data_IF_376495949058
#
_entry.id   IF_376495949058
#
_cell.length_a   1.000
_cell.length_b   1.000
_cell.length_c   1.000
_cell.angle_alpha   90.00
_cell.angle_beta   90.00
_cell.angle_gamma   90.00
#
_symmetry.space_group_name_H-M   'P 1'
#
loop_
_entity.id
_entity.type
_entity.pdbx_description
1 polymer ?
#
# COMPACT_ATOMS: atom_id res chain seq x y z
N UNK A 1 -6.63 -4.45 10.48
CA UNK A 1 -7.26 -3.65 9.07
C UNK A 1 -8.65 -3.81 9.14
N UNK A 2 -8.96 -2.44 8.78
CA UNK A 2 -10.31 -1.93 8.60
C UNK A 2 -11.97 -3.26 8.23
N UNK A 3 -11.15 -3.98 7.17
CA UNK A 3 -12.73 -4.97 6.68
C UNK A 3 -12.91 -5.91 7.55
N UNK A 4 -12.25 -6.66 8.57
CA UNK A 4 -12.07 -7.61 9.41
C UNK A 4 -12.85 -6.55 10.36
N UNK A 5 -12.68 -5.62 10.95
CA UNK A 5 -13.44 -4.76 12.21
C UNK A 5 -15.05 -4.81 11.76
N UNK A 6 -15.06 -4.71 9.84
CA UNK A 6 -15.98 -4.40 9.52
C UNK A 6 -16.95 -5.23 9.34
N UNK A 7 -16.54 -6.58 8.88
CA UNK A 7 -17.39 -7.84 9.26
C UNK A 7 -17.62 -8.26 10.42
N UNK A 8 -16.63 -8.01 11.65
CA UNK A 8 -17.32 -8.22 12.81
C UNK A 8 -18.41 -7.79 13.14
N UNK A 9 -18.19 -5.87 12.75
CA UNK A 9 -19.60 -5.63 13.29
C UNK A 9 -20.76 -5.85 13.29
N UNK A 10 -20.59 -6.01 11.68
CA UNK A 10 -22.10 -6.54 10.85
C UNK A 10 -22.31 -7.96 11.23
N UNK A 11 -21.45 -8.81 11.65
CA UNK A 11 -21.89 -10.09 12.16
C UNK A 11 -22.69 -10.18 13.58
N UNK A 12 -22.02 -9.47 14.25
CA UNK A 12 -22.70 -8.71 15.41
C UNK A 12 -23.72 -8.30 15.69
N UNK A 13 -23.84 -7.24 14.73
CA UNK A 13 -25.72 -6.49 14.84
C UNK A 13 -26.36 -7.23 14.18
N UNK A 14 -26.50 -8.10 13.11
CA UNK A 14 -26.73 -9.34 12.39
C UNK A 14 -27.65 -10.56 13.29
N UNK A 15 -26.54 -10.71 14.26
CA UNK A 15 -26.65 -12.32 15.13
C UNK A 15 -26.72 -12.78 14.17
N UNK A 16 -25.85 -13.11 13.63
CA UNK A 16 -25.21 -14.09 11.95
C UNK A 16 -23.77 -14.74 13.37
N UNK A 17 -23.43 -15.98 12.22
CA UNK A 17 -21.97 -17.05 12.45
C UNK A 17 -21.51 -16.33 12.15
N UNK A 18 -20.39 -15.85 12.61
CA UNK A 18 -19.06 -15.08 11.85
C UNK A 18 -18.31 -15.59 10.96
N UNK A 19 -18.81 -17.10 10.36
CA UNK A 19 -18.08 -17.52 9.11
C UNK A 19 -19.09 -16.98 8.19
N UNK A 20 -20.28 -16.48 8.15
CA UNK A 20 -21.12 -15.91 6.86
C UNK A 20 -20.57 -14.33 6.67
N UNK A 21 -19.27 -14.15 5.61
CA UNK A 21 -19.20 -12.82 5.23
C UNK A 21 -20.03 -11.82 5.20
N UNK A 22 -19.43 -10.70 6.05
CA UNK A 22 -20.70 -9.82 6.02
C UNK A 22 -21.82 -9.92 6.30
N UNK A 23 -22.01 -11.22 7.47
CA UNK A 23 -23.39 -11.31 7.73
C UNK A 23 -24.37 -11.93 6.69
N UNK A 24 -23.72 -12.12 5.33
CA UNK A 24 -24.72 -12.67 4.32
C UNK A 24 -24.95 -10.93 3.95
N UNK A 25 -24.23 -9.90 3.94
CA UNK A 25 -24.61 -8.88 2.89
C UNK A 25 -23.99 -8.77 1.41
N UNK A 26 -24.66 -8.49 0.37
CA UNK A 26 -23.69 -8.70 -0.46
C UNK A 26 -23.24 -7.48 -0.74
N UNK A 27 -21.79 -7.66 -1.06
CA UNK A 27 -20.94 -6.46 -0.68
C UNK A 27 -20.26 -6.37 -2.38
N UNK A 28 -20.03 -5.41 -2.33
CA UNK A 28 -19.16 -4.69 -4.05
C UNK A 28 -18.16 -3.99 -3.46
N UNK A 29 -16.65 -4.27 -4.15
CA UNK A 29 -15.39 -3.80 -3.71
C UNK A 29 -15.48 -3.21 -4.76
N UNK A 30 -15.05 -1.65 -5.29
CA UNK A 30 -14.50 -1.00 -6.03
C UNK A 30 -12.67 -0.28 -5.85
N UNK A 31 -12.12 -0.28 -6.86
CA UNK A 31 -11.02 0.61 -6.59
C UNK A 31 -10.20 0.14 -7.39
N UNK A 32 -8.94 0.62 -7.62
CA UNK A 32 -7.51 0.32 -8.47
C UNK A 32 -6.43 -0.10 -7.14
N UNK A 33 -5.69 -1.46 -7.51
CA UNK A 33 -4.48 -1.66 -6.49
C UNK A 33 -3.50 -1.10 -6.80
N UNK A 34 -3.61 -0.41 -8.00
CA UNK A 34 -2.36 0.02 -8.05
C UNK A 34 -2.18 1.97 -7.71
N UNK A 35 -3.27 1.99 -7.19
CA UNK A 35 -3.51 2.98 -6.25
C UNK A 35 -2.49 3.33 -4.92
N UNK A 36 -2.50 4.24 -3.76
CA UNK A 36 -1.63 4.54 -2.71
C UNK A 36 -1.81 2.99 -1.92
N UNK A 37 -1.10 2.80 -1.31
CA UNK A 37 -1.39 1.86 -0.14
C UNK A 37 -1.63 2.46 1.28
N UNK A 38 -2.42 1.26 2.02
CA UNK A 38 -3.21 2.38 2.75
C UNK A 38 -2.49 2.87 3.83
N UNK A 39 -3.05 4.40 4.24
CA UNK A 39 -1.90 5.19 5.35
C UNK A 39 -1.95 4.23 6.32
N UNK A 40 -0.86 3.87 7.05
CA UNK A 40 -0.10 3.20 8.51
C UNK A 40 -1.15 2.08 8.26
N UNK A 41 -1.79 1.41 7.53
CA UNK A 41 -2.01 0.01 7.50
C UNK A 41 -0.95 -1.13 5.99
N UNK A 42 -1.27 -2.40 6.13
CA UNK A 42 -1.13 -3.26 5.27
C UNK A 42 -2.16 -3.18 4.38
N UNK A 43 -1.26 -3.74 3.00
CA UNK A 43 -2.13 -3.91 1.91
C UNK A 43 -2.70 -5.18 1.86
N UNK A 44 -3.85 -5.15 1.42
CA UNK A 44 -4.54 -6.81 1.82
C UNK A 44 -4.24 -7.91 0.54
N UNK A 45 -3.34 -7.52 -0.27
CA UNK A 45 -2.84 -8.59 -0.89
C UNK A 45 -1.52 -8.89 -0.40
N UNK A 46 -1.21 -8.13 0.87
CA UNK A 46 0.42 -8.49 1.14
C UNK A 46 0.52 -10.06 1.81
N UNK A 47 1.44 -10.84 1.07
CA UNK A 47 1.75 -12.31 1.56
C UNK A 47 2.58 -11.91 2.99
N UNK A 48 1.81 -12.66 3.86
CA UNK A 48 2.58 -12.67 5.48
C UNK A 48 2.95 -14.19 5.70
N UNK A 49 3.16 -15.05 5.27
CA UNK A 49 4.00 -16.23 5.21
C UNK A 49 5.35 -15.94 5.52
N UNK A 50 6.25 -14.98 4.59
CA UNK A 50 7.50 -14.36 4.75
C UNK A 50 7.45 -13.50 5.97
N UNK A 51 6.41 -12.85 6.56
CA UNK A 51 6.66 -12.27 7.98
C UNK A 51 7.05 -13.24 9.17
N UNK A 52 6.94 -14.68 8.84
CA UNK A 52 7.19 -15.25 10.29
C UNK A 52 9.00 -15.90 10.25
N UNK A 53 9.78 -15.41 9.71
CA UNK A 53 11.49 -15.78 9.69
C UNK A 53 12.09 -14.96 10.92
N UNK A 54 11.16 -14.34 11.96
CA UNK A 54 11.81 -14.32 13.53
C UNK A 54 10.49 -14.24 14.73
N UNK A 55 9.70 -15.13 14.22
CA UNK A 55 8.66 -14.82 15.58
C UNK A 55 8.89 -16.06 16.16
N UNK A 56 8.87 -15.65 17.68
CA UNK A 56 9.29 -16.18 19.04
C UNK A 56 8.22 -17.42 18.73
N UNK A 57 8.10 -18.90 18.68
CA UNK A 57 7.20 -19.80 19.06
C UNK A 57 6.50 -19.63 20.13
N UNK A 58 5.05 -19.52 20.47
CA UNK A 58 4.39 -19.35 21.27
C UNK A 58 3.63 -17.60 21.91
N UNK A 59 3.77 -16.97 20.75
CA UNK A 59 3.56 -15.61 21.46
C UNK A 59 1.76 -15.33 21.06
N UNK A 60 0.97 -15.12 21.59
CA UNK A 60 -0.33 -15.08 21.35
C UNK A 60 -0.26 -13.83 20.07
N UNK A 61 -1.30 -13.79 19.02
CA UNK A 61 -1.74 -12.89 18.24
C UNK A 61 -2.15 -11.70 18.17
N UNK A 62 -1.32 -10.65 17.91
CA UNK A 62 -1.98 -9.41 18.55
C UNK A 62 -3.89 -8.97 17.74
N UNK A 63 -4.87 -8.31 18.28
CA UNK A 63 -5.48 -8.37 17.59
C UNK A 63 -5.64 -7.64 15.78
N UNK A 64 -4.29 -6.82 15.55
CA UNK A 64 -4.71 -6.45 14.59
C UNK A 64 -4.03 -7.60 13.42
N UNK A 65 -3.03 -8.82 14.00
CA UNK A 65 -2.77 -9.40 12.89
C UNK A 65 -4.00 -10.36 13.05
N UNK A 66 -4.93 -10.98 13.83
CA UNK A 66 -6.39 -11.41 13.93
C UNK A 66 -7.10 -10.61 13.10
N UNK A 67 -7.42 -9.49 12.67
CA UNK A 67 -8.03 -8.59 11.74
C UNK A 67 -7.56 -9.19 10.11
N UNK A 68 -5.93 -8.68 10.34
CA UNK A 68 -5.42 -8.83 9.00
C UNK A 68 -5.59 -10.57 8.77
N UNK A 69 -5.47 -11.36 9.32
CA UNK A 69 -5.79 -12.75 8.79
C UNK A 69 -7.05 -12.65 8.23
N UNK A 70 -8.37 -12.62 8.90
CA UNK A 70 -9.36 -12.29 8.61
C UNK A 70 -9.83 -11.61 7.38
N UNK A 71 -8.84 -10.35 7.60
CA UNK A 71 -9.73 -9.50 6.24
C UNK A 71 -8.74 -10.59 4.91
N UNK A 72 -8.00 -11.03 5.11
CA UNK A 72 -7.27 -11.79 4.12
C UNK A 72 -8.11 -13.03 3.53
N UNK A 73 -9.02 -13.75 4.65
CA UNK A 73 -9.72 -14.61 4.29
C UNK A 73 -10.69 -14.10 4.11
N UNK A 74 -11.56 -13.27 3.81
CA UNK A 74 -12.63 -12.25 3.56
C UNK A 74 -12.38 -11.97 1.94
N UNK A 75 -11.19 -11.71 1.89
CA UNK A 75 -11.32 -11.17 0.48
C UNK A 75 -10.78 -12.70 -0.34
N UNK A 76 -10.16 -13.68 0.02
CA UNK A 76 -10.01 -14.90 -0.76
C UNK A 76 -11.47 -15.35 -1.08
N UNK A 77 -12.46 -14.88 -0.13
CA UNK A 77 -14.20 -15.88 -0.76
C UNK A 77 -14.74 -14.49 -1.42
N UNK A 78 -14.02 -13.56 -2.54
CA UNK A 78 -14.32 -12.64 -3.73
C UNK A 78 -14.87 -13.88 -4.88
N UNK A 79 -16.00 -14.01 -4.74
CA UNK A 79 -16.69 -14.95 -6.17
C UNK A 79 -16.72 -14.32 -7.27
N UNK A 80 -16.34 -12.74 -7.48
CA UNK A 80 -16.64 -12.12 -8.75
C UNK A 80 -15.62 -11.11 -9.17
N UNK A 81 -14.70 -11.14 -9.44
CA UNK A 81 -14.03 -10.23 -10.32
C UNK A 81 -14.34 -9.61 -11.34
N UNK A 82 -14.79 -8.44 -11.86
CA UNK A 82 -15.04 -7.31 -13.05
C UNK A 82 -13.86 -6.23 -13.29
N UNK A 83 -13.10 -6.71 -14.14
CA UNK A 83 -12.20 -5.34 -14.52
C UNK A 83 -12.78 -4.72 -16.11
N UNK A 84 -12.51 -3.46 -15.41
CA UNK A 84 -12.79 -2.84 -16.44
C UNK A 84 -11.84 -2.07 -17.01
N UNK A 85 -11.67 -1.93 -18.33
CA UNK A 85 -10.67 -1.94 -19.62
C UNK A 85 -10.77 -0.69 -20.15
N UNK A 86 -11.74 0.18 -20.77
CA UNK A 86 -11.92 1.19 -21.23
C UNK A 86 -11.69 2.52 -20.31
N UNK A 87 -10.95 3.59 -20.58
CA UNK A 87 -10.27 4.57 -19.57
C UNK A 87 -11.48 5.64 -20.63
N UNK A 88 -12.14 6.42 -19.49
CA UNK A 88 -12.77 6.73 -19.69
C UNK A 88 -12.36 8.52 -19.26
N UNK A 89 -11.67 8.87 -18.30
CA UNK A 89 -10.82 10.10 -18.29
C UNK A 89 -10.36 10.63 -19.23
N UNK A 90 -9.79 9.89 -20.58
CA UNK A 90 -8.73 10.52 -20.91
C UNK A 90 -8.74 10.14 -22.70
N UNK A 91 -8.54 10.60 -23.90
CA UNK A 91 -9.16 9.92 -24.79
C UNK A 91 -7.46 9.91 -25.55
N UNK A 92 -6.38 10.40 -25.27
CA UNK A 92 -5.37 10.96 -25.60
C UNK A 92 -3.99 9.55 -25.58
N UNK A 93 -4.33 8.84 -26.79
CA UNK A 93 -3.63 7.90 -26.91
C UNK A 93 -2.41 7.97 -26.53
N UNK A 94 -1.43 8.85 -26.70
CA UNK A 94 -0.27 9.35 -26.11
C UNK A 94 0.17 9.21 -24.48
N UNK A 95 -1.05 10.13 -23.86
CA UNK A 95 -0.91 10.19 -22.60
C UNK A 95 -1.14 9.13 -21.96
N UNK A 96 -2.49 7.91 -22.34
CA UNK A 96 -2.29 6.42 -21.96
C UNK A 96 -0.97 5.81 -22.27
N UNK A 97 -0.70 6.03 -23.15
CA UNK A 97 0.83 5.25 -23.23
C UNK A 97 1.94 5.44 -22.44
N UNK A 98 2.04 6.79 -22.31
CA UNK A 98 2.94 7.22 -21.11
C UNK A 98 2.33 6.86 -19.61
N UNK A 99 0.96 6.42 -19.29
CA UNK A 99 0.88 6.03 -18.21
C UNK A 99 0.92 4.58 -17.99
N UNK A 100 0.26 3.97 -18.74
CA UNK A 100 1.03 2.56 -18.71
C UNK A 100 2.37 1.86 -17.95
N UNK A 101 3.14 2.50 -18.41
CA UNK A 101 4.40 2.20 -17.84
C UNK A 101 4.64 3.06 -16.23
N UNK A 102 4.73 3.81 -16.46
CA UNK A 102 4.42 4.86 -14.40
C UNK A 102 3.61 3.93 -14.19
N UNK A 103 2.37 3.26 -14.30
CA UNK A 103 1.45 2.50 -13.67
C UNK A 103 2.03 0.80 -12.98
N UNK A 104 3.07 0.59 -13.64
CA UNK A 104 3.79 -0.40 -13.60
C UNK A 104 5.06 -0.50 -12.87
N UNK A 105 5.91 0.91 -12.49
CA UNK A 105 6.79 0.84 -12.19
C UNK A 105 6.81 2.32 -10.89
N UNK A 106 6.11 2.36 -10.25
CA UNK A 106 5.41 3.56 -9.53
C UNK A 106 6.49 4.16 -8.94
N UNK A 107 7.40 3.87 -8.31
CA UNK A 107 8.27 3.96 -7.12
C UNK A 107 9.45 4.69 -7.90
N UNK A 108 9.76 4.21 -8.69
CA UNK A 108 11.28 4.41 -9.39
C UNK A 108 11.02 5.18 -10.34
N UNK A 109 10.14 5.24 -11.09
CA UNK A 109 10.04 6.43 -12.11
C UNK A 109 9.71 7.44 -11.55
N UNK A 110 8.75 7.40 -10.48
CA UNK A 110 8.51 8.78 -9.60
C UNK A 110 9.92 9.61 -8.86
N UNK A 111 10.50 8.58 -8.49
CA UNK A 111 11.88 9.15 -7.84
C UNK A 111 12.41 9.36 -8.67
N UNK A 112 13.21 9.22 -10.33
CA UNK A 112 13.51 9.60 -11.28
C UNK A 112 12.97 11.22 -11.58
N UNK A 113 11.96 11.69 -11.80
CA UNK A 113 11.15 12.51 -12.26
C UNK A 113 10.92 13.55 -11.21
N UNK A 114 10.76 12.89 -10.24
CA UNK A 114 11.41 14.42 -9.09
C UNK A 114 12.39 14.50 -8.64
N UNK A 115 13.67 13.70 -8.82
CA UNK A 115 15.12 14.13 -8.85
C UNK A 115 15.46 15.01 -10.35
N UNK A 116 14.68 14.58 -11.60
CA UNK A 116 14.95 15.51 -12.47
C UNK A 116 14.67 16.89 -12.34
N UNK A 117 13.45 16.75 -11.78
CA UNK A 117 12.81 18.36 -11.67
C UNK A 117 13.67 18.74 -10.49
N UNK A 118 13.62 18.63 -9.87
CA UNK A 118 14.54 19.47 -8.58
C UNK A 118 15.80 19.60 -9.11
N UNK A 119 16.49 19.10 -9.82
CA UNK A 119 17.82 19.33 -10.55
C UNK A 119 17.50 20.49 -11.52
N UNK A 120 16.54 20.41 -12.15
CA UNK A 120 16.38 21.21 -13.11
C UNK A 120 16.33 22.90 -13.04
N UNK A 121 15.36 22.97 -11.79
CA UNK A 121 15.01 23.76 -10.96
C UNK A 121 16.31 24.45 -9.79
N UNK A 122 17.26 23.47 -9.32
CA UNK A 122 18.27 24.21 -9.10
C UNK A 122 19.71 24.45 -9.67
N UNK A 123 19.38 24.22 -10.80
CA UNK A 123 20.10 24.78 -11.93
C UNK A 123 19.67 26.33 -12.73
N UNK A 124 18.49 26.04 -12.63
CA UNK A 124 17.83 27.45 -12.65
C UNK A 124 18.15 28.43 -12.01
N UNK A 125 18.14 28.00 -10.53
CA UNK A 125 18.18 29.12 -9.44
C UNK A 125 19.87 29.35 -9.43
N UNK A 126 20.36 28.79 -9.90
CA UNK A 126 22.47 28.70 -9.18
C UNK A 126 22.37 28.26 -8.03
N UNK A 127 21.39 27.79 -7.73
CA UNK A 127 22.28 26.91 -6.24
C UNK A 127 21.95 25.31 -6.44
N UNK A 128 23.19 24.78 -5.70
CA UNK A 128 23.07 23.03 -5.51
C UNK A 128 21.97 23.06 -5.19
N UNK A 129 21.10 21.64 -5.38
CA UNK A 129 19.78 20.80 -4.55
C UNK A 129 20.34 20.67 -3.35
N UNK A 130 19.85 20.76 -2.30
CA UNK A 130 19.85 20.94 -0.92
C UNK A 130 18.86 19.61 -0.64
N UNK A 131 19.54 18.11 -0.62
CA UNK A 131 18.94 16.79 0.33
C UNK A 131 18.58 16.73 1.44
N UNK A 132 17.45 17.43 2.10
CA UNK A 132 17.27 17.05 3.47
C UNK A 132 16.52 16.08 3.62
N UNK A 133 17.46 14.70 4.03
CA UNK A 133 16.77 13.49 4.61
C UNK A 133 15.81 13.52 5.55
N UNK A 134 14.83 13.57 5.54
CA UNK A 134 13.63 14.12 6.85
C UNK A 134 14.67 12.64 7.95
N UNK A 135 14.91 12.60 9.10
CA UNK A 135 15.27 11.61 9.91
C UNK A 135 14.10 11.26 10.81
N UNK A 136 13.15 10.25 9.80
CA UNK A 136 11.92 9.60 10.51
C UNK A 136 12.63 9.11 11.38
N UNK A 137 11.73 9.29 12.77
CA UNK A 137 11.41 8.67 14.64
C UNK A 137 10.62 8.07 15.04
N UNK A 138 11.03 6.63 14.99
CA UNK A 138 9.48 6.06 15.72
C UNK A 138 9.68 6.02 17.69
N UNK A 139 8.63 6.57 18.53
CA UNK A 139 9.00 7.09 19.68
C UNK A 139 10.32 7.15 20.16
N UNK A 140 10.68 8.58 19.46
CA UNK A 140 12.07 9.67 19.47
C UNK A 140 12.99 8.73 19.25
N UNK A 141 13.21 7.21 19.14
CA UNK A 141 14.56 6.67 18.66
C UNK A 141 14.50 6.91 17.24
N UNK A 142 15.77 6.88 16.17
CA UNK A 142 15.83 7.36 14.41
C UNK A 142 15.81 6.17 14.32
N UNK A 143 15.21 6.05 13.08
CA UNK A 143 15.08 5.04 12.38
C UNK A 143 16.02 4.58 11.70
N UNK A 144 17.07 3.51 11.80
CA UNK A 144 18.19 3.57 11.32
C UNK A 144 18.04 1.85 10.11
N UNK A 145 17.28 2.22 8.85
CA UNK A 145 17.66 1.43 7.84
C UNK A 145 19.00 1.20 6.95
N UNK A 146 19.56 0.49 7.33
CA UNK A 146 21.31 0.30 6.71
C UNK A 146 20.93 0.01 4.92
N UNK A 147 20.08 -0.15 4.68
CA UNK A 147 19.63 -0.30 3.23
C UNK A 147 19.16 0.81 2.55
N UNK A 148 18.39 1.33 3.46
CA UNK A 148 18.02 2.57 3.18
C UNK A 148 18.76 4.05 2.68
N UNK A 149 19.54 4.11 3.96
CA UNK A 149 20.54 4.88 4.09
C UNK A 149 21.83 4.92 2.86
N UNK A 150 22.01 3.07 2.57
CA UNK A 150 23.16 2.91 1.38
C UNK A 150 22.44 3.54 -0.09
N UNK A 151 20.68 3.12 -0.15
CA UNK A 151 20.60 3.77 -1.37
C UNK A 151 20.61 5.30 -1.43
N UNK A 152 20.62 6.11 -0.34
CA UNK A 152 20.13 7.42 -0.23
C UNK A 152 21.86 7.97 -0.62
N UNK A 153 22.72 7.65 0.02
CA UNK A 153 24.25 7.90 -1.00
C UNK A 153 24.65 7.30 -1.94
N UNK A 154 24.15 6.42 -2.96
CA UNK A 154 24.03 6.36 -4.10
C UNK A 154 23.06 7.13 -5.26
N UNK A 155 22.19 8.50 -4.53
CA UNK A 155 21.37 9.56 -4.67
C UNK A 155 21.88 11.16 -5.03
N UNK A 156 22.76 11.33 -4.08
CA UNK A 156 23.74 12.49 -3.83
C UNK A 156 24.86 12.33 -4.25
#
# INVERSE_FOLDING_TARGET
TLLGKLNRIICSAKHVDPQVPFGGVNVIFFGDYLQYRPVYDSPLHTDFSSSSSKKKQGKIPSEKEIQQRVSRSLILQINCVVKLTQQMRTEDIRYLQLLAPILVFRNEVRTQINNKAAIHNATQMGHPPMICVAQDTCKGKAIEDPILLKKLLELS
#
